data_IF_433248740095
#
_entry.id   IF_433248740095
#
_cell.length_a   1.000
_cell.length_b   1.000
_cell.length_c   1.000
_cell.angle_alpha   90.00
_cell.angle_beta   90.00
_cell.angle_gamma   90.00
#
_symmetry.space_group_name_H-M   'P 1'
#
loop_
_entity.id
_entity.type
_entity.pdbx_description
1 polymer ?
#
# COMPACT_ATOMS: atom_id res chain seq x y z
N UNK A 1 18.95 -49.33 -12.36
CA UNK A 1 18.33 -49.52 -12.24
C UNK A 1 17.43 -47.49 -11.70
N UNK A 2 16.30 -47.43 -12.63
CA UNK A 2 15.68 -46.41 -12.57
C UNK A 2 14.58 -46.57 -11.60
N UNK A 3 14.92 -45.75 -10.63
CA UNK A 3 14.18 -45.39 -9.58
C UNK A 3 12.95 -44.18 -10.14
N UNK A 4 11.70 -45.26 -10.41
CA UNK A 4 10.38 -44.62 -10.73
C UNK A 4 10.65 -43.68 -9.66
N UNK A 5 10.25 -42.20 -8.92
CA UNK A 5 9.69 -41.53 -8.13
C UNK A 5 7.95 -41.71 -8.37
N UNK A 6 7.46 -42.47 -7.73
CA UNK A 6 5.86 -42.63 -7.76
C UNK A 6 5.56 -41.13 -7.06
N UNK A 7 4.84 -40.53 -7.78
CA UNK A 7 4.42 -38.97 -7.18
C UNK A 7 3.37 -39.13 -6.14
N UNK A 8 3.48 -39.21 -5.13
CA UNK A 8 2.28 -39.69 -4.14
C UNK A 8 1.29 -38.75 -4.07
N UNK A 9 1.73 -37.32 -4.43
CA UNK A 9 0.31 -36.55 -4.70
C UNK A 9 -0.06 -35.99 -5.38
N UNK A 10 0.36 -36.97 -6.39
CA UNK A 10 -0.87 -36.83 -7.51
C UNK A 10 -2.01 -37.36 -7.59
N UNK A 11 -2.28 -38.37 -6.50
CA UNK A 11 -3.49 -38.86 -6.28
C UNK A 11 -4.42 -37.92 -5.27
N UNK A 12 -3.78 -37.05 -4.62
CA UNK A 12 -4.50 -36.20 -4.05
C UNK A 12 -4.95 -34.42 -4.14
N UNK A 13 -4.49 -34.79 -5.49
CA UNK A 13 -4.71 -33.34 -6.78
C UNK A 13 -6.27 -33.43 -7.08
N UNK A 14 -7.38 -32.54 -7.20
CA UNK A 14 -8.11 -32.17 -8.36
C UNK A 14 -8.10 -33.09 -9.70
N UNK A 15 -8.64 -33.39 -10.02
CA UNK A 15 -8.22 -33.76 -11.44
C UNK A 15 -8.38 -32.08 -12.28
N UNK A 16 -9.04 -31.04 -12.05
CA UNK A 16 -9.01 -29.88 -12.56
C UNK A 16 -7.58 -29.29 -12.47
N UNK A 17 -6.90 -29.40 -11.24
CA UNK A 17 -5.32 -29.10 -11.24
C UNK A 17 -4.23 -29.90 -11.96
N UNK A 18 -4.11 -29.49 -13.86
CA UNK A 18 -2.97 -29.75 -14.13
C UNK A 18 -1.29 -28.83 -13.51
N UNK A 19 -0.46 -28.49 -13.36
CA UNK A 19 0.68 -28.49 -13.06
C UNK A 19 1.40 -28.53 -14.44
N UNK A 20 1.48 -30.01 -15.09
CA UNK A 20 1.96 -29.55 -16.51
C UNK A 20 1.51 -28.65 -17.40
N UNK A 21 0.71 -28.44 -17.13
CA UNK A 21 -0.46 -27.37 -18.42
C UNK A 21 -0.21 -25.95 -17.45
N UNK A 22 0.28 -26.15 -16.38
CA UNK A 22 0.53 -24.58 -15.59
C UNK A 22 1.50 -23.91 -16.24
N UNK A 23 1.67 -22.65 -16.74
CA UNK A 23 3.11 -21.63 -17.28
C UNK A 23 3.59 -21.81 -15.59
N UNK A 24 5.35 -21.47 -15.56
CA UNK A 24 5.95 -21.28 -14.71
C UNK A 24 4.53 -20.34 -13.64
N UNK A 25 5.19 -20.13 -12.44
CA UNK A 25 4.81 -19.51 -11.62
C UNK A 25 5.23 -17.76 -10.78
N UNK A 26 4.76 -17.12 -10.88
CA UNK A 26 5.69 -15.77 -10.67
C UNK A 26 5.62 -15.05 -9.65
N UNK A 27 6.95 -15.42 -8.75
CA UNK A 27 6.94 -14.66 -7.40
C UNK A 27 6.78 -13.85 -7.21
N UNK A 28 6.09 -13.03 -6.86
CA UNK A 28 5.62 -11.54 -6.21
C UNK A 28 4.52 -11.01 -7.70
N UNK A 29 3.98 -11.52 -8.56
CA UNK A 29 2.97 -10.67 -9.87
C UNK A 29 2.11 -9.91 -9.44
N UNK A 30 2.02 -9.72 -7.63
CA UNK A 30 0.46 -8.94 -7.98
C UNK A 30 1.66 -7.52 -6.59
N UNK A 31 2.61 -7.96 -6.10
CA UNK A 31 3.49 -7.03 -4.75
C UNK A 31 3.83 -5.50 -5.20
N UNK A 32 3.88 -5.40 -6.25
CA UNK A 32 3.79 -4.22 -7.14
C UNK A 32 2.79 -3.63 -6.25
N UNK A 33 1.29 -3.90 -6.82
CA UNK A 33 -0.12 -3.10 -6.74
C UNK A 33 -0.31 -2.87 -5.13
N UNK A 34 -0.10 -4.33 -4.15
CA UNK A 34 -0.55 -4.46 -2.65
C UNK A 34 0.71 -3.17 -2.64
N UNK A 35 1.91 -2.83 -2.85
CA UNK A 35 2.97 -2.43 -2.12
C UNK A 35 2.18 -0.28 -2.49
N UNK A 36 1.92 -0.33 -3.50
CA UNK A 36 1.31 0.89 -4.43
C UNK A 36 0.01 1.66 -3.54
N UNK A 37 -1.08 0.57 -2.74
CA UNK A 37 -2.34 1.18 -2.48
C UNK A 37 -1.94 1.02 -1.01
N UNK A 38 -0.96 0.46 -0.25
CA UNK A 38 -1.49 0.18 1.57
C UNK A 38 0.10 1.76 1.57
N UNK A 39 0.09 2.41 2.03
CA UNK A 39 0.71 3.32 2.70
C UNK A 39 0.80 3.13 4.62
N UNK A 40 1.32 2.07 4.74
CA UNK A 40 1.17 1.52 6.64
C UNK A 40 1.81 2.14 7.23
N UNK A 41 1.92 3.26 8.42
CA UNK A 41 3.17 4.13 8.87
C UNK A 41 2.67 3.74 10.59
N UNK A 42 3.96 2.69 11.30
CA UNK A 42 3.71 2.27 12.36
C UNK A 42 4.31 3.41 13.02
N UNK A 43 3.05 3.70 13.73
CA UNK A 43 2.55 4.56 15.30
C UNK A 43 3.70 4.29 16.51
N UNK A 44 4.35 5.44 16.98
CA UNK A 44 5.16 4.64 17.89
C UNK A 44 3.96 4.70 19.38
N UNK A 45 4.69 3.62 20.25
CA UNK A 45 3.60 2.87 21.34
C UNK A 45 2.95 4.19 21.80
N UNK A 46 3.25 5.36 22.43
CA UNK A 46 2.71 6.13 23.40
C UNK A 46 1.85 7.00 22.18
N UNK A 47 1.81 7.29 21.38
CA UNK A 47 0.80 7.76 19.93
C UNK A 47 -0.51 7.14 20.08
N UNK A 48 -0.19 5.40 19.60
CA UNK A 48 -0.93 4.21 20.05
C UNK A 48 -2.10 4.32 20.94
N UNK A 49 -1.29 4.56 22.42
CA UNK A 49 -1.94 4.56 23.08
C UNK A 49 -2.98 5.86 23.53
N UNK A 50 -3.24 6.40 22.96
CA UNK A 50 -3.76 7.92 22.99
C UNK A 50 -4.54 7.71 21.71
N UNK A 51 -4.57 7.15 20.86
CA UNK A 51 -5.87 7.01 19.72
C UNK A 51 -6.14 5.54 19.55
N UNK A 52 -7.72 5.59 19.88
CA UNK A 52 -8.19 3.95 19.86
C UNK A 52 -8.65 3.58 18.16
N UNK A 53 -8.20 4.05 17.01
CA UNK A 53 -8.22 3.88 16.12
C UNK A 53 -7.46 4.87 14.66
N UNK A 54 -7.46 4.13 13.49
CA UNK A 54 -6.83 5.37 12.52
C UNK A 54 -8.11 6.33 11.87
N UNK A 55 -9.44 6.42 12.23
CA UNK A 55 -10.57 7.31 11.69
C UNK A 55 -9.75 8.62 13.13
N UNK A 56 -9.45 8.27 14.10
CA UNK A 56 -9.22 9.42 14.99
C UNK A 56 -7.96 10.19 14.95
N UNK A 57 -6.81 9.16 14.31
CA UNK A 57 -5.94 9.90 14.12
C UNK A 57 -5.88 10.96 12.78
N UNK A 58 -6.52 10.30 12.39
CA UNK A 58 -6.55 11.24 10.54
C UNK A 58 -7.68 12.15 11.20
N UNK A 59 -8.26 12.44 11.56
CA UNK A 59 -9.18 13.92 11.91
C UNK A 59 -8.18 14.77 12.74
N UNK A 60 -7.53 14.39 13.84
CA UNK A 60 -6.44 15.07 14.47
C UNK A 60 -5.54 15.32 13.59
N UNK A 61 -4.78 14.67 12.92
CA UNK A 61 -4.05 15.03 11.58
C UNK A 61 -4.62 16.34 10.40
N UNK A 62 -6.07 16.28 10.14
CA UNK A 62 -6.31 16.96 9.41
C UNK A 62 -6.72 18.31 10.02
N UNK A 63 -7.31 18.22 11.01
CA UNK A 63 -7.04 19.47 11.48
C UNK A 63 -6.08 20.10 11.96
N UNK A 64 -4.93 19.46 12.40
CA UNK A 64 -3.18 20.12 12.34
C UNK A 64 -3.26 20.70 10.99
N UNK A 65 -3.15 20.14 9.81
CA UNK A 65 -3.23 20.80 8.41
C UNK A 65 -4.16 21.80 8.70
N UNK A 66 -5.48 21.91 8.61
CA UNK A 66 -5.79 23.36 8.95
C UNK A 66 -5.74 24.46 9.94
N UNK A 67 -4.87 24.03 10.91
CA UNK A 67 -4.52 25.08 11.50
C UNK A 67 -2.88 26.02 10.75
N UNK A 68 -2.05 24.62 10.71
CA UNK A 68 -0.68 25.13 9.75
C UNK A 68 -1.33 25.95 8.37
N UNK A 69 -2.17 25.82 7.82
CA UNK A 69 -2.57 26.41 6.22
C UNK A 69 -3.27 27.84 6.87
N UNK A 70 -3.99 28.11 8.16
CA UNK A 70 -4.29 29.04 9.06
C UNK A 70 -3.32 29.98 9.04
N UNK A 71 -1.80 29.48 9.32
CA UNK A 71 -0.87 30.51 9.87
C UNK A 71 0.29 30.49 9.06
N UNK A 72 0.33 30.21 7.81
CA UNK A 72 0.92 30.89 6.42
C UNK A 72 -0.14 32.05 5.58
N UNK A 73 0.40 33.06 6.01
CA UNK A 73 0.25 34.36 5.10
C UNK A 73 0.17 33.71 4.09
N UNK A 74 -1.32 34.00 2.86
CA UNK A 74 -0.95 33.38 1.63
C UNK A 74 0.04 34.56 0.67
N UNK A 75 1.16 34.07 0.73
CA UNK A 75 1.93 34.36 -0.27
C UNK A 75 2.17 33.93 -1.75
N UNK A 76 0.75 34.28 -2.01
CA UNK A 76 0.29 33.48 -3.37
C UNK A 76 0.74 35.24 -4.22
N UNK A 77 2.07 35.75 -4.31
CA UNK A 77 2.29 36.34 -5.18
C UNK A 77 1.66 36.18 -6.46
N UNK A 78 0.40 36.97 -7.02
CA UNK A 78 -0.31 37.02 -8.24
C UNK A 78 0.83 37.27 -9.29
N UNK A 79 1.16 36.54 -9.55
CA UNK A 79 2.40 37.40 -10.79
C UNK A 79 1.25 36.42 -11.86
N UNK A 80 0.13 36.58 -12.25
CA UNK A 80 0.03 37.06 -13.88
C UNK A 80 0.35 38.57 -13.79
N UNK A 81 1.02 38.99 -15.44
CA UNK A 81 1.17 39.75 -16.12
C UNK A 81 0.31 40.91 -16.04
N UNK A 82 0.72 42.13 -15.66
CA UNK A 82 0.40 43.34 -16.73
C UNK A 82 1.12 44.45 -15.44
N UNK A 83 1.96 45.13 -16.11
CA UNK A 83 2.29 46.62 -16.26
C UNK A 83 3.53 47.21 -16.07
N UNK A 84 4.17 47.22 -17.80
CA UNK A 84 5.19 48.86 -18.52
C UNK A 84 6.20 49.04 -17.33
N UNK A 85 7.29 49.01 -17.72
CA UNK A 85 7.85 50.59 -18.83
C UNK A 85 8.75 49.46 -19.81
#
# INVERSE_FOLDING_TARGET
MNKEVENEMEDELRSEYDFAQMGSGVRGKYVERYSRKTNLVLLAPDVAQAFPNDEAVNEALRLLIQVAQRQQPNTTTRSGSDQII
#
